data_IF_999199922613
#
_entry.id   IF_999199922613
#
_cell.length_a   1.000
_cell.length_b   1.000
_cell.length_c   1.000
_cell.angle_alpha   90.00
_cell.angle_beta   90.00
_cell.angle_gamma   90.00
#
_symmetry.space_group_name_H-M   'P 1'
#
loop_
_entity.id
_entity.type
_entity.pdbx_description
1 polymer ?
#
# COMPACT_ATOMS: atom_id res chain seq x y z
N UNK A 1 -73.48 -80.13 -3.35
CA UNK A 1 -73.35 -80.10 -2.24
C UNK A 1 -71.94 -80.93 -2.06
N UNK A 2 -70.69 -80.25 -1.57
CA UNK A 2 -70.28 -79.30 -0.47
C UNK A 2 -69.52 -80.22 0.03
N UNK A 3 -67.87 -80.37 0.27
CA UNK A 3 -67.29 -79.03 1.14
C UNK A 3 -66.32 -78.89 0.17
N UNK A 4 -65.77 -77.68 -0.35
CA UNK A 4 -64.51 -77.10 -0.44
C UNK A 4 -64.42 -76.14 0.76
N UNK A 5 -63.49 -76.54 1.38
CA UNK A 5 -62.98 -76.14 2.63
C UNK A 5 -62.36 -74.45 1.78
N UNK A 6 -62.67 -73.34 2.03
CA UNK A 6 -62.15 -72.21 1.62
C UNK A 6 -61.06 -71.83 2.63
N UNK A 7 -60.20 -71.83 2.24
CA UNK A 7 -59.01 -70.82 3.18
C UNK A 7 -57.73 -71.18 3.34
N UNK A 8 -57.06 -72.31 2.57
CA UNK A 8 -55.06 -72.48 2.51
C UNK A 8 -55.07 -72.81 1.29
N UNK A 9 -54.53 -71.80 0.35
CA UNK A 9 -53.72 -72.62 -0.99
C UNK A 9 -52.98 -72.86 -0.63
N UNK A 10 -52.60 -74.00 -0.80
CA UNK A 10 -50.97 -74.91 -0.36
C UNK A 10 -49.93 -74.66 -1.80
N UNK A 11 -49.30 -72.57 -1.61
CA UNK A 11 -48.48 -72.36 -2.63
C UNK A 11 -47.68 -72.23 -1.67
N UNK A 12 -47.27 -73.42 -0.58
CA UNK A 12 -46.04 -73.75 -0.04
C UNK A 12 -44.79 -74.17 -0.63
N UNK A 13 -44.02 -73.73 -1.49
CA UNK A 13 -42.89 -74.18 -0.99
C UNK A 13 -42.29 -74.85 -2.79
N UNK A 14 -43.36 -75.93 -3.17
CA UNK A 14 -43.15 -76.68 -4.53
C UNK A 14 -43.11 -76.30 -5.91
N UNK A 15 -43.84 -74.98 -6.06
CA UNK A 15 -44.26 -74.41 -7.70
C UNK A 15 -43.47 -73.15 -7.43
N UNK A 16 -42.22 -72.88 -6.93
CA UNK A 16 -41.46 -71.64 -7.36
C UNK A 16 -40.61 -72.28 -8.95
N UNK A 17 -41.64 -71.65 -9.84
CA UNK A 17 -41.09 -71.39 -11.52
C UNK A 17 -39.94 -70.38 -11.17
N UNK A 18 -38.64 -70.95 -11.33
CA UNK A 18 -37.66 -69.78 -11.17
C UNK A 18 -37.20 -68.95 -12.65
N UNK A 19 -38.39 -69.07 -13.62
CA UNK A 19 -38.28 -68.29 -14.46
C UNK A 19 -39.55 -66.68 -14.18
N UNK A 20 -40.78 -67.34 -12.67
CA UNK A 20 -41.27 -66.26 -13.04
C UNK A 20 -41.23 -65.82 -11.10
N UNK A 21 -39.50 -65.58 -10.50
CA UNK A 21 -39.08 -64.82 -10.22
C UNK A 21 -38.16 -63.68 -10.46
N UNK A 22 -39.01 -62.89 -10.12
CA UNK A 22 -37.99 -61.29 -10.93
C UNK A 22 -37.01 -61.29 -11.00
N UNK A 23 -36.64 -61.15 -12.01
CA UNK A 23 -35.36 -61.78 -12.25
C UNK A 23 -34.13 -60.17 -11.49
N UNK A 24 -34.85 -59.32 -10.21
CA UNK A 24 -34.04 -59.08 -9.57
C UNK A 24 -33.34 -60.04 -9.21
N UNK A 25 -31.98 -60.56 -9.52
CA UNK A 25 -30.79 -60.57 -8.76
C UNK A 25 -30.91 -59.30 -7.64
N UNK A 26 -31.24 -59.62 -6.59
CA UNK A 26 -30.87 -58.44 -5.76
C UNK A 26 -29.07 -58.54 -5.78
N UNK A 27 -28.99 -57.95 -6.87
CA UNK A 27 -27.72 -57.11 -6.84
C UNK A 27 -27.93 -56.06 -5.41
N UNK A 28 -27.81 -56.86 -4.46
CA UNK A 28 -27.11 -55.95 -3.00
C UNK A 28 -26.13 -55.19 -3.83
N UNK A 29 -26.75 -54.04 -4.10
CA UNK A 29 -25.96 -52.82 -4.81
C UNK A 29 -24.86 -52.47 -3.63
N UNK A 30 -23.69 -53.09 -3.82
CA UNK A 30 -22.45 -53.07 -3.17
C UNK A 30 -22.22 -51.58 -2.68
N UNK A 31 -22.97 -51.31 -2.09
CA UNK A 31 -22.69 -49.92 -1.33
C UNK A 31 -21.82 -49.50 -1.00
N UNK A 32 -21.20 -48.67 -0.81
CA UNK A 32 -19.85 -47.73 0.03
C UNK A 32 -20.77 -48.34 1.57
N UNK A 33 -19.79 -49.12 2.31
CA UNK A 33 -20.41 -49.41 3.69
C UNK A 33 -20.80 -47.49 4.09
N UNK A 34 -21.65 -47.67 5.10
CA UNK A 34 -22.67 -46.53 5.84
C UNK A 34 -21.30 -45.60 6.78
N UNK A 35 -21.02 -46.84 7.17
CA UNK A 35 -19.67 -45.85 8.08
C UNK A 35 -18.23 -45.79 7.41
N UNK A 36 -18.00 -46.45 6.16
CA UNK A 36 -17.08 -45.91 5.41
C UNK A 36 -16.91 -44.30 4.86
N UNK A 37 -18.21 -44.43 3.94
CA UNK A 37 -19.26 -42.76 4.38
C UNK A 37 -18.92 -41.85 4.77
N UNK A 38 -19.70 -41.94 6.18
CA UNK A 38 -19.24 -41.08 7.22
C UNK A 38 -17.85 -40.94 7.31
N UNK A 39 -16.74 -41.70 7.19
CA UNK A 39 -15.20 -41.37 7.45
C UNK A 39 -14.80 -40.38 6.23
N UNK A 40 -15.35 -40.93 4.96
CA UNK A 40 -14.61 -40.31 4.09
C UNK A 40 -15.32 -38.61 4.20
N UNK A 41 -16.84 -38.35 4.36
CA UNK A 41 -17.55 -37.04 4.74
C UNK A 41 -16.69 -36.83 5.79
N UNK A 42 -16.06 -37.02 7.49
CA UNK A 42 -15.33 -36.46 8.05
C UNK A 42 -13.86 -35.84 7.73
N UNK A 43 -13.56 -36.69 6.79
CA UNK A 43 -11.80 -36.44 6.57
C UNK A 43 -12.34 -35.49 5.32
N UNK A 44 -13.27 -35.01 4.79
CA UNK A 44 -13.30 -33.82 4.04
C UNK A 44 -13.82 -32.61 4.76
N UNK A 45 -14.67 -32.38 5.53
CA UNK A 45 -14.89 -31.82 6.50
C UNK A 45 -13.89 -31.09 7.46
N UNK A 46 -12.80 -31.89 7.75
CA UNK A 46 -11.42 -31.71 8.21
C UNK A 46 -10.96 -30.66 7.38
N UNK A 47 -10.77 -31.04 6.07
CA UNK A 47 -9.81 -30.84 5.11
C UNK A 47 -10.23 -29.26 4.66
N UNK A 48 -11.39 -29.07 4.39
CA UNK A 48 -12.79 -27.91 4.23
C UNK A 48 -12.45 -26.81 5.31
N UNK A 49 -12.45 -27.82 6.72
CA UNK A 49 -12.19 -26.46 7.66
C UNK A 49 -10.81 -25.99 7.95
N UNK A 50 -9.96 -26.65 7.71
CA UNK A 50 -8.53 -26.58 7.72
C UNK A 50 -7.82 -25.57 6.28
N UNK A 51 -8.05 -25.51 5.42
CA UNK A 51 -8.59 -24.64 3.98
C UNK A 51 -9.42 -23.32 4.71
N UNK A 52 -10.46 -23.40 5.60
CA UNK A 52 -10.80 -22.19 5.94
C UNK A 52 -10.45 -21.88 6.93
N UNK A 53 -9.75 -22.31 7.79
CA UNK A 53 -9.19 -21.52 8.91
C UNK A 53 -7.87 -21.11 8.40
N UNK A 54 -7.18 -22.02 7.51
CA UNK A 54 -6.03 -21.60 7.19
C UNK A 54 -6.15 -19.82 6.78
N UNK A 55 -6.80 -19.56 5.68
CA UNK A 55 -7.34 -18.78 4.75
C UNK A 55 -7.71 -17.64 6.19
N UNK A 56 -8.02 -17.90 6.62
CA UNK A 56 -8.69 -16.79 8.21
C UNK A 56 -7.61 -16.65 9.25
N UNK A 57 -6.66 -17.59 9.03
CA UNK A 57 -5.27 -17.07 9.64
C UNK A 57 -4.60 -16.32 9.01
N UNK A 58 -4.57 -16.44 7.68
CA UNK A 58 -3.32 -15.52 7.05
C UNK A 58 -4.06 -13.98 6.91
N UNK A 59 -5.57 -14.00 6.56
CA UNK A 59 -6.17 -13.13 6.66
C UNK A 59 -6.01 -12.04 7.96
N UNK A 60 -6.18 -12.65 9.07
CA UNK A 60 -6.02 -11.73 10.69
C UNK A 60 -4.67 -11.92 10.50
N UNK A 61 -3.47 -12.15 10.51
CA UNK A 61 -2.26 -11.92 10.29
C UNK A 61 -1.89 -10.72 9.46
N UNK A 62 -2.49 -10.58 8.42
CA UNK A 62 -2.29 -8.94 7.64
C UNK A 62 -3.12 -8.17 8.00
N UNK A 63 -3.89 -8.29 9.29
CA UNK A 63 -3.56 -6.93 10.06
C UNK A 63 -3.00 -6.10 10.97
N UNK A 64 -1.68 -6.35 10.38
CA UNK A 64 -0.80 -5.43 11.22
C UNK A 64 -1.27 -4.45 11.51
N UNK A 65 -1.53 -4.66 13.35
CA UNK A 65 -2.04 -3.28 13.89
C UNK A 65 -1.07 -2.74 14.00
N UNK A 66 -0.76 -1.48 13.34
CA UNK A 66 0.16 -0.42 12.42
C UNK A 66 0.32 -0.18 13.87
N UNK A 67 2.22 0.05 14.11
CA UNK A 67 2.45 0.25 15.50
C UNK A 67 2.69 1.81 15.13
N UNK A 68 1.44 2.60 15.79
CA UNK A 68 1.49 3.77 16.37
C UNK A 68 2.63 4.06 16.76
N UNK A 69 3.40 4.43 16.30
CA UNK A 69 4.71 4.45 17.08
C UNK A 69 4.61 6.32 17.45
N UNK A 70 4.22 6.72 19.03
CA UNK A 70 3.59 7.69 19.64
C UNK A 70 5.19 8.73 19.04
N UNK A 71 4.83 9.84 18.26
CA UNK A 71 5.61 10.92 18.35
C UNK A 71 5.32 11.48 19.50
N UNK A 72 6.24 11.61 19.85
CA UNK A 72 6.62 12.24 21.21
C UNK A 72 6.45 13.84 21.16
N UNK A 73 5.85 14.55 21.78
CA UNK A 73 5.89 15.97 21.46
C UNK A 73 7.21 16.58 22.00
N UNK A 74 8.07 17.22 21.72
CA UNK A 74 9.26 17.90 21.93
C UNK A 74 9.03 18.45 23.08
N UNK A 75 9.56 18.17 24.61
CA UNK A 75 9.14 18.81 25.62
C UNK A 75 9.80 19.94 25.53
N UNK A 76 9.36 20.67 24.51
CA UNK A 76 9.83 22.21 24.77
C UNK A 76 8.59 23.44 25.18
N UNK A 77 8.36 24.18 25.57
CA UNK A 77 7.32 24.93 25.65
C UNK A 77 6.86 25.49 24.08
N UNK A 78 5.47 25.30 23.39
CA UNK A 78 5.11 25.42 21.98
C UNK A 78 4.54 26.92 21.94
N UNK A 79 4.90 27.62 22.65
CA UNK A 79 4.89 29.30 22.64
C UNK A 79 5.93 29.62 23.83
N UNK A 80 6.92 29.95 22.96
CA UNK A 80 8.01 30.97 23.63
C UNK A 80 7.60 32.26 23.35
N UNK A 81 7.89 32.81 24.01
CA UNK A 81 7.30 34.62 24.10
C UNK A 81 8.92 34.62 22.95
N UNK A 82 8.77 35.83 22.03
CA UNK A 82 9.66 36.75 20.91
C UNK A 82 10.10 37.10 21.99
N UNK A 83 12.10 36.78 21.82
CA UNK A 83 12.97 37.38 22.14
C UNK A 83 12.74 38.73 22.05
N UNK A 84 13.32 40.20 22.89
CA UNK A 84 12.77 41.17 23.07
C UNK A 84 13.16 42.26 21.30
N UNK A 85 13.82 41.92 20.71
CA UNK A 85 14.23 42.09 19.80
C UNK A 85 13.44 41.64 18.46
N UNK A 86 12.28 41.14 18.41
CA UNK A 86 11.75 40.97 17.58
C UNK A 86 10.28 41.65 18.00
N UNK A 87 9.86 41.36 19.24
CA UNK A 87 9.16 42.28 19.98
C UNK A 87 9.07 44.30 19.63
N UNK A 88 9.06 44.56 18.27
CA UNK A 88 9.03 46.13 18.53
C UNK A 88 7.59 46.13 17.88
N UNK A 89 7.05 46.88 19.29
CA UNK A 89 5.49 47.59 18.91
C UNK A 89 5.72 48.80 17.91
N UNK A 90 5.61 49.08 16.76
CA UNK A 90 5.25 49.43 15.76
C UNK A 90 4.56 50.67 16.29
N UNK A 91 4.93 51.94 16.09
CA UNK A 91 4.21 53.54 16.09
C UNK A 91 2.78 53.16 15.16
N UNK A 92 1.21 52.86 15.70
CA UNK A 92 0.07 52.60 15.02
C UNK A 92 -0.44 51.63 14.72
N UNK A 93 0.27 50.22 15.81
CA UNK A 93 -0.49 48.87 15.75
C UNK A 93 -1.44 48.70 16.50
N UNK A 94 -2.57 48.55 15.69
CA UNK A 94 -4.08 48.66 16.42
C UNK A 94 -4.63 50.28 16.31
N UNK A 95 -3.95 51.19 15.92
CA UNK A 95 -4.61 52.49 16.31
C UNK A 95 -5.61 52.57 14.63
N UNK A 96 -5.60 51.96 13.90
CA UNK A 96 -6.49 51.61 12.50
C UNK A 96 -7.85 50.70 12.79
N UNK A 97 -7.41 49.54 13.54
CA UNK A 97 -8.59 49.06 14.18
C UNK A 97 -9.69 50.08 14.94
N UNK A 98 -9.16 50.50 15.92
CA UNK A 98 -9.89 51.54 16.68
C UNK A 98 -10.36 52.44 16.03
N UNK A 99 -9.98 53.27 15.50
CA UNK A 99 -11.02 54.50 14.08
C UNK A 99 -11.36 53.66 13.27
N UNK A 100 -11.32 52.64 12.95
CA UNK A 100 -12.15 51.69 11.95
C UNK A 100 -13.76 51.41 12.97
N UNK A 101 -13.61 51.14 14.03
CA UNK A 101 -14.81 50.78 14.82
C UNK A 101 -15.28 52.00 15.36
N UNK A 102 -14.63 52.84 15.53
CA UNK A 102 -15.77 54.18 16.00
C UNK A 102 -15.80 54.86 14.54
N UNK A 103 -15.81 54.32 13.22
CA UNK A 103 -16.45 54.82 12.40
C UNK A 103 -15.80 56.52 11.55
N UNK A 104 -14.59 56.24 12.16
CA UNK A 104 -14.00 57.43 11.66
C UNK A 104 -13.57 56.95 9.99
N UNK A 105 -13.84 58.16 9.42
CA UNK A 105 -13.89 57.89 7.84
C UNK A 105 -12.34 58.12 7.60
N UNK A 106 -11.48 57.54 7.25
CA UNK A 106 -10.01 57.71 6.65
C UNK A 106 -9.70 58.15 5.05
N UNK A 107 -9.92 59.55 4.68
CA UNK A 107 -9.89 59.98 3.60
C UNK A 107 -8.39 59.56 3.79
N UNK A 108 -8.07 58.42 2.54
CA UNK A 108 -6.64 57.75 1.98
C UNK A 108 -6.32 58.17 0.61
N UNK A 109 -5.75 59.20 0.95
CA UNK A 109 -4.78 60.14 -0.07
C UNK A 109 -3.74 59.58 -0.19
N UNK A 110 -3.17 58.36 -1.22
CA UNK A 110 -2.38 57.83 -1.64
C UNK A 110 -1.04 59.25 -1.86
N UNK A 111 -0.32 59.32 -1.52
CA UNK A 111 1.06 59.86 -1.72
C UNK A 111 1.59 59.33 -3.36
N UNK A 112 1.40 59.79 -4.48
CA UNK A 112 2.21 58.99 -5.50
C UNK A 112 3.75 59.03 -5.57
N UNK A 113 3.96 60.28 -4.00
CA UNK A 113 5.70 60.81 -4.91
C UNK A 113 6.44 59.89 -3.63
N UNK A 114 5.96 59.09 -2.70
CA UNK A 114 6.41 58.08 -2.05
C UNK A 114 6.60 56.85 -2.90
N UNK A 115 8.11 56.73 -3.29
CA UNK A 115 8.26 55.40 -3.74
C UNK A 115 8.07 53.90 -2.95
N UNK A 116 8.07 53.04 -3.63
CA UNK A 116 8.01 52.03 -3.27
C UNK A 116 8.92 51.65 -2.20
N UNK A 117 8.91 50.76 -0.52
CA UNK A 117 9.97 50.52 0.08
C UNK A 117 10.43 48.93 -0.52
N UNK A 118 11.97 49.49 -0.92
CA UNK A 118 12.58 48.16 -1.38
C UNK A 118 12.61 46.86 -0.35
N UNK A 119 12.38 46.13 -1.53
CA UNK A 119 12.33 44.98 -0.59
C UNK A 119 12.92 44.65 0.28
N UNK A 120 13.02 44.57 1.80
CA UNK A 120 14.09 43.67 2.40
C UNK A 120 14.90 42.62 2.18
N UNK A 121 15.96 42.81 1.68
CA UNK A 121 16.54 41.50 0.79
C UNK A 121 16.76 40.90 2.04
N UNK A 122 16.67 39.66 2.37
CA UNK A 122 16.89 38.93 3.96
C UNK A 122 18.74 38.97 3.64
N UNK A 123 18.95 39.66 4.63
CA UNK A 123 20.62 39.02 5.01
C UNK A 123 20.60 37.91 5.50
N UNK A 124 21.16 37.23 4.31
CA UNK A 124 21.81 35.33 4.20
C UNK A 124 22.90 35.63 5.66
N UNK A 125 22.50 34.77 6.55
CA UNK A 125 24.06 34.58 7.72
C UNK A 125 24.85 34.45 7.01
N UNK A 126 25.41 35.90 7.78
CA UNK A 126 27.08 35.39 7.61
C UNK A 126 27.77 34.08 7.25
N UNK A 127 28.75 34.18 6.74
CA UNK A 127 30.17 33.75 6.66
C UNK A 127 29.92 32.21 7.34
N UNK A 128 30.12 30.91 6.22
CA UNK A 128 30.97 29.94 6.72
C UNK A 128 32.18 30.11 6.91
N UNK A 129 32.28 30.10 8.64
CA UNK A 129 33.99 30.07 8.74
C UNK A 129 34.81 29.04 8.03
N UNK A 130 35.75 30.15 7.26
CA UNK A 130 36.60 30.09 6.57
C UNK A 130 37.55 28.81 7.62
N UNK A 131 38.29 27.73 6.76
CA UNK A 131 39.23 26.99 7.77
C UNK A 131 40.42 27.86 7.54
N UNK A 132 40.59 27.98 9.13
CA UNK A 132 42.31 27.88 9.45
C UNK A 132 43.86 27.03 8.96
N UNK A 133 44.48 27.27 8.14
CA UNK A 133 45.12 26.28 8.04
C UNK A 133 46.35 26.50 9.25
N UNK A 134 46.11 24.83 10.23
CA UNK A 134 46.84 24.19 11.77
C UNK A 134 47.61 23.16 11.37
N UNK A 135 48.55 22.76 11.45
CA UNK A 135 49.53 21.93 10.92
C UNK A 135 49.37 20.19 11.54
N UNK A 136 49.91 19.51 11.05
CA UNK A 136 49.82 18.27 10.88
C UNK A 136 50.08 17.02 12.38
N UNK A 137 49.36 16.29 13.02
CA UNK A 137 49.69 14.90 13.47
C UNK A 137 48.53 13.98 13.81
N UNK A 138 49.20 12.38 13.57
CA UNK A 138 48.47 11.96 14.52
C UNK A 138 47.78 10.55 13.63
N UNK A 139 48.19 9.85 12.03
CA UNK A 139 48.06 8.85 12.14
C UNK A 139 47.63 7.72 13.74
N UNK A 140 45.95 6.96 13.67
CA UNK A 140 46.10 6.05 14.02
C UNK A 140 46.06 5.10 13.26
N UNK A 141 46.69 4.31 13.39
CA UNK A 141 46.63 2.75 12.98
C UNK A 141 45.60 1.95 13.41
N UNK A 142 44.51 1.32 13.41
CA UNK A 142 43.88 0.03 13.97
C UNK A 142 43.16 -0.53 12.75
N UNK A 143 44.40 -1.25 12.70
CA UNK A 143 43.99 -3.01 12.18
C UNK A 143 43.03 -3.58 13.21
N UNK A 144 41.72 -4.03 12.38
CA UNK A 144 41.28 -5.41 13.01
C UNK A 144 40.49 -5.59 11.66
N UNK A 145 40.62 -6.52 11.08
CA UNK A 145 40.07 -8.11 10.82
C UNK A 145 39.09 -8.25 9.78
N UNK A 146 38.99 -8.93 8.59
CA UNK A 146 38.13 -9.13 7.41
C UNK A 146 36.88 -9.96 8.47
N UNK A 147 35.85 -9.80 8.16
CA UNK A 147 35.03 -10.74 8.46
C UNK A 147 33.77 -9.86 7.41
N UNK A 148 33.61 -10.74 6.02
CA UNK A 148 32.39 -10.96 5.59
C UNK A 148 31.77 -9.59 4.54
N UNK A 149 32.47 -9.52 3.33
CA UNK A 149 31.75 -9.68 1.80
C UNK A 149 30.28 -8.43 2.32
N UNK A 150 30.51 -7.74 2.51
CA UNK A 150 29.73 -6.18 2.08
C UNK A 150 29.87 -5.94 0.60
N UNK A 151 29.08 -6.29 -0.54
CA UNK A 151 28.86 -5.69 -1.85
C UNK A 151 28.62 -4.54 -1.70
N UNK A 152 29.35 -3.18 -2.01
CA UNK A 152 29.44 -2.08 -2.73
C UNK A 152 27.80 -1.56 -2.97
N UNK A 153 26.83 -1.13 -1.94
CA UNK A 153 25.99 -0.41 -2.51
C UNK A 153 26.69 0.35 -3.45
N UNK A 154 25.99 -0.21 -4.86
CA UNK A 154 25.99 1.48 -5.50
C UNK A 154 25.34 2.37 -5.38
N UNK A 155 26.12 3.48 -5.10
CA UNK A 155 25.46 4.90 -5.10
C UNK A 155 24.43 4.93 -6.39
N UNK A 156 23.71 5.31 -6.02
CA UNK A 156 22.64 5.41 -7.19
C UNK A 156 23.09 6.96 -7.56
N UNK A 157 22.72 6.97 -9.23
CA UNK A 157 23.26 8.31 -9.58
C UNK A 157 21.76 9.45 -9.15
N UNK A 158 22.17 10.30 -8.80
CA UNK A 158 21.40 11.33 -8.60
C UNK A 158 20.94 11.76 -10.30
N UNK A 159 19.39 11.19 -9.73
CA UNK A 159 18.76 10.99 -11.24
C UNK A 159 18.17 12.77 -11.01
N UNK A 160 19.02 13.51 -12.24
CA UNK A 160 18.61 14.80 -13.21
C UNK A 160 17.08 14.72 -13.20
N UNK A 161 16.77 15.87 -12.34
CA UNK A 161 15.37 16.15 -11.94
C UNK A 161 14.47 15.89 -13.17
N UNK A 162 13.87 14.75 -13.41
CA UNK A 162 13.06 14.73 -14.52
C UNK A 162 11.80 14.14 -13.28
N UNK A 163 10.42 14.77 -13.60
CA UNK A 163 8.88 14.46 -13.19
C UNK A 163 8.62 12.70 -13.93
N UNK A 164 8.64 11.86 -12.57
CA UNK A 164 8.41 10.30 -12.84
C UNK A 164 7.04 10.55 -12.87
N UNK A 165 6.34 9.22 -12.97
CA UNK A 165 4.77 9.05 -12.86
C UNK A 165 5.22 7.57 -12.15
N UNK A 166 4.76 7.38 -11.03
CA UNK A 166 4.28 6.38 -10.16
C UNK A 166 2.46 5.46 -10.72
N UNK A 167 2.69 4.41 -11.28
CA UNK A 167 2.01 3.72 -12.03
C UNK A 167 1.17 2.57 -10.80
N UNK A 168 1.90 2.21 -10.06
CA UNK A 168 1.28 1.10 -8.89
C UNK A 168 2.32 1.51 -8.42
N UNK A 169 1.76 0.29 -7.11
CA UNK A 169 3.00 -0.57 -5.84
C UNK A 169 2.49 -1.98 -6.29
N UNK A 170 3.39 -2.97 -6.06
CA UNK A 170 3.11 -4.15 -6.27
C UNK A 170 3.57 -5.10 -5.66
N UNK A 171 3.25 -6.12 -5.02
CA UNK A 171 4.27 -7.27 -3.82
C UNK A 171 5.42 -8.22 -4.48
N UNK A 172 5.52 -8.01 -5.85
CA UNK A 172 6.59 -8.72 -6.67
C UNK A 172 7.23 -7.78 -7.74
N UNK A 173 8.54 -8.32 -7.89
CA UNK A 173 9.28 -7.67 -8.68
C UNK A 173 8.41 -8.00 -10.33
N UNK A 174 8.49 -9.63 -11.09
CA UNK A 174 7.88 -9.88 -11.87
C UNK A 174 6.23 -9.43 -12.00
N UNK A 175 5.68 -9.43 -10.95
CA UNK A 175 4.18 -8.38 -11.13
C UNK A 175 4.16 -7.09 -11.27
N UNK A 176 5.11 -6.43 -10.91
CA UNK A 176 5.13 -5.11 -11.76
C UNK A 176 5.65 -5.08 -13.14
N UNK A 177 6.74 -5.71 -13.44
CA UNK A 177 7.09 -5.85 -15.21
C UNK A 177 6.07 -6.51 -16.05
N UNK A 178 4.89 -7.35 -15.48
CA UNK A 178 3.56 -7.81 -15.88
C UNK A 178 2.63 -7.04 -16.56
N UNK A 179 2.58 -5.80 -15.40
CA UNK A 179 1.67 -4.81 -15.18
C UNK A 179 1.81 -3.70 -15.93
N UNK A 180 3.54 -3.41 -15.95
CA UNK A 180 3.60 -2.74 -17.41
C UNK A 180 4.08 -3.47 -18.42
N UNK A 181 4.01 -4.49 -19.11
CA UNK A 181 3.70 -4.97 -20.55
C UNK A 181 2.46 -5.56 -20.64
N UNK A 182 1.08 -5.35 -19.84
CA UNK A 182 0.08 -5.06 -19.92
C UNK A 182 -0.25 -3.96 -20.42
N UNK A 183 -0.26 -2.83 -19.32
CA UNK A 183 -0.02 -1.50 -19.57
C UNK A 183 -0.18 -0.51 -20.43
N UNK A 184 1.67 -0.94 -21.67
CA UNK A 184 2.07 -0.66 -22.40
C UNK A 184 1.33 -1.42 -23.66
N UNK A 185 0.69 -2.42 -23.53
CA UNK A 185 -0.13 -3.03 -24.65
C UNK A 185 -1.45 -2.07 -24.88
N UNK A 186 -2.35 -1.85 -23.78
CA UNK A 186 -3.19 -0.84 -23.74
C UNK A 186 -3.08 0.60 -23.91
N UNK A 187 -2.09 1.11 -23.76
CA UNK A 187 -2.07 2.64 -23.45
C UNK A 187 -0.47 2.96 -24.67
N UNK A 188 -0.55 2.62 -25.68
CA UNK A 188 0.66 2.89 -26.90
C UNK A 188 1.50 4.11 -26.58
N UNK A 189 0.97 5.68 -26.28
CA UNK A 189 1.86 6.61 -25.59
C UNK A 189 2.49 6.35 -24.13
N UNK A 190 2.65 4.77 -23.72
CA UNK A 190 3.46 4.28 -22.52
C UNK A 190 4.25 3.67 -22.83
N UNK A 191 4.23 2.89 -24.20
CA UNK A 191 5.28 1.89 -24.74
C UNK A 191 6.76 2.67 -25.19
N UNK A 192 6.79 4.21 -24.91
CA UNK A 192 7.88 4.67 -25.91
C UNK A 192 8.60 5.42 -24.25
N UNK A 193 8.18 5.29 -23.18
CA UNK A 193 8.62 5.31 -21.86
C UNK A 193 9.29 4.55 -21.32
N UNK A 194 10.31 5.18 -20.51
CA UNK A 194 11.42 4.27 -19.25
C UNK A 194 10.66 3.40 -18.30
N UNK A 195 10.50 2.36 -17.96
CA UNK A 195 10.11 1.61 -17.10
C UNK A 195 10.96 1.74 -15.85
N UNK A 196 10.97 2.32 -14.46
CA UNK A 196 11.59 1.61 -13.54
C UNK A 196 10.94 0.98 -12.19
N UNK A 197 11.44 0.00 -11.56
CA UNK A 197 11.39 -1.18 -10.52
C UNK A 197 11.74 -0.48 -9.36
N UNK A 198 11.63 0.31 -8.87
CA UNK A 198 12.45 0.69 -7.26
C UNK A 198 11.27 -0.52 -6.01
N UNK A 199 12.42 -0.97 -5.56
CA UNK A 199 11.97 -1.60 -4.11
C UNK A 199 11.83 -0.60 -3.15
N UNK A 200 11.04 -0.83 -1.96
CA UNK A 200 10.08 0.53 -1.31
C UNK A 200 10.27 -0.73 -0.09
N UNK A 201 10.17 -0.74 1.28
CA UNK A 201 9.74 -1.18 2.23
C UNK A 201 8.66 -0.04 3.34
N UNK A 202 7.23 -0.50 3.10
CA UNK A 202 6.47 0.38 3.97
C UNK A 202 5.79 -0.40 4.90
N UNK A 203 6.13 -0.09 5.80
CA UNK A 203 5.21 -1.11 7.03
C UNK A 203 5.80 -2.47 7.47
N UNK A 204 7.44 -2.82 7.68
CA UNK A 204 8.16 -3.80 7.70
C UNK A 204 7.63 -5.20 6.15
N UNK A 205 7.22 -4.50 5.21
CA UNK A 205 6.76 -5.41 4.18
C UNK A 205 7.54 -4.52 2.76
N UNK A 206 8.03 -5.73 2.02
CA UNK A 206 9.11 -4.68 0.63
C UNK A 206 7.91 -4.82 -0.41
N UNK A 207 7.51 -3.45 -0.81
CA UNK A 207 6.90 -2.97 -2.07
C UNK A 207 7.69 -2.62 -3.35
N UNK A 208 7.11 -2.62 -4.51
CA UNK A 208 7.91 -2.64 -5.49
C UNK A 208 7.04 -1.38 -6.62
N UNK A 209 7.52 -0.42 -6.31
CA UNK A 209 6.99 0.83 -7.08
C UNK A 209 6.24 0.81 -8.60
N UNK A 210 5.79 0.56 -9.44
CA UNK A 210 6.23 0.78 -10.69
C UNK A 210 6.27 2.29 -11.41
N UNK A 211 7.50 2.77 -11.68
CA UNK A 211 7.60 4.29 -12.04
C UNK A 211 7.80 4.48 -13.79
N UNK A 212 7.41 5.55 -14.72
CA UNK A 212 7.78 5.57 -15.63
C UNK A 212 8.06 7.08 -15.65
N UNK A 213 9.37 7.82 -16.67
CA UNK A 213 9.88 8.99 -16.94
C UNK A 213 8.94 9.16 -17.99
N UNK A 214 8.44 10.46 -17.32
CA UNK A 214 7.12 11.26 -18.06
C UNK A 214 7.96 12.31 -18.68
N UNK A 215 8.84 13.10 -17.91
CA UNK A 215 8.97 14.12 -18.25
C UNK A 215 8.15 15.36 -17.48
N UNK A 216 8.42 16.81 -18.50
CA UNK A 216 7.26 17.53 -18.40
C UNK A 216 5.57 17.33 -18.54
N UNK A 217 5.42 16.13 -19.42
CA UNK A 217 3.68 15.39 -19.88
C UNK A 217 3.40 14.63 -18.82
N UNK A 218 3.98 14.99 -17.39
CA UNK A 218 3.62 13.88 -16.31
C UNK A 218 2.34 13.97 -15.65
N UNK A 219 2.00 15.32 -15.86
CA UNK A 219 0.29 15.37 -15.09
C UNK A 219 -0.51 14.95 -16.66
N UNK A 220 -0.69 15.28 -17.59
CA UNK A 220 -0.89 15.09 -19.14
C UNK A 220 -1.02 13.73 -18.78
N UNK A 221 -0.24 13.20 -19.29
CA UNK A 221 -0.21 11.41 -19.17
C UNK A 221 -1.11 10.69 -17.76
N UNK A 222 -0.41 11.41 -16.25
CA UNK A 222 -1.27 10.97 -15.21
C UNK A 222 -2.92 11.02 -15.85
N UNK A 223 -3.49 12.73 -15.88
CA UNK A 223 -4.98 12.62 -15.98
C UNK A 223 -5.43 11.68 -17.05
N UNK A 224 -4.73 11.66 -18.33
CA UNK A 224 -5.15 10.37 -19.16
C UNK A 224 -5.22 9.11 -18.91
N UNK A 225 -4.29 8.50 -17.88
CA UNK A 225 -4.20 7.47 -16.81
C UNK A 225 -5.52 6.87 -16.29
N UNK A 226 -5.94 7.77 -15.21
CA UNK A 226 -6.63 8.18 -14.17
C UNK A 226 -8.20 8.26 -14.66
N UNK A 227 -8.49 9.03 -15.71
CA UNK A 227 -10.01 8.84 -16.54
C UNK A 227 -10.28 7.44 -17.47
N UNK A 228 -9.35 6.64 -17.97
CA UNK A 228 -9.01 5.48 -18.20
C UNK A 228 -9.07 4.45 -17.60
N UNK A 229 -9.47 4.98 -16.21
CA UNK A 229 -9.28 4.01 -14.95
C UNK A 229 -7.91 2.95 -14.57
N UNK A 230 -7.13 3.77 -14.94
CA UNK A 230 -5.66 3.77 -13.99
C UNK A 230 -5.00 4.23 -13.06
N UNK A 231 -4.53 3.79 -12.06
CA UNK A 231 -3.98 4.49 -10.89
C UNK A 231 -2.72 5.35 -11.01
N UNK A 232 -2.60 6.53 -11.54
CA UNK A 232 -1.15 6.94 -11.60
C UNK A 232 -1.24 8.11 -10.52
N UNK A 233 -0.33 8.42 -10.27
CA UNK A 233 0.56 9.69 -8.98
C UNK A 233 1.69 10.28 -9.71
N UNK A 234 1.80 11.66 -9.56
CA UNK A 234 3.11 12.34 -10.33
C UNK A 234 3.91 12.14 -8.93
N UNK A 235 5.42 11.72 -8.95
CA UNK A 235 6.23 12.08 -8.04
C UNK A 235 7.64 13.12 -8.42
N UNK A 236 8.03 13.90 -8.19
CA UNK A 236 9.34 14.89 -8.44
C UNK A 236 9.98 14.35 -7.23
#
# INVERSE_FOLDING_TARGET
>A
MGDFARGRLDLDDDERLPWLEPGIEDEEEEGLSPVRLLGFIFVALILLGGVVGGVWLLKNRAVDNGEGKLIAAPAGDYKVPAAEADAKKFEGEGDASFAASEGVAQDGRIDPSRVPEAPLTRTSPAGTPQPVPGKPSQTVTARVADETNVRPAASQPARTGGTVIQLGAYGSQSGARDAWTRLSKRFAYLAPLTMSVEPTQVGGSTLYRLRATAGGQANTLCGKLKVAGESCIVVN
#
